data_IF_222492634991
#
_entry.id   IF_222492634991
#
_cell.length_a   1.000
_cell.length_b   1.000
_cell.length_c   1.000
_cell.angle_alpha   90.00
_cell.angle_beta   90.00
_cell.angle_gamma   90.00
#
_symmetry.space_group_name_H-M   'P 1'
#
loop_
_entity.id
_entity.type
_entity.pdbx_description
1 polymer ?
#
# COMPACT_ATOMS: atom_id res chain seq x y z
N UNK A 1 7.76 16.05 11.96
CA UNK A 1 7.77 14.26 12.07
C UNK A 1 8.60 14.49 13.18
N UNK A 2 9.94 15.37 13.31
CA UNK A 2 11.37 15.08 13.79
C UNK A 2 11.08 15.01 16.00
N UNK A 3 9.75 16.02 16.23
CA UNK A 3 9.90 16.01 17.29
C UNK A 3 8.82 14.89 17.91
N UNK A 4 8.46 13.98 16.98
CA UNK A 4 7.72 12.93 17.36
C UNK A 4 8.75 11.54 17.14
N UNK A 5 9.90 11.46 16.46
CA UNK A 5 10.96 10.74 16.72
C UNK A 5 12.05 10.94 17.91
N UNK A 6 12.03 12.44 17.95
CA UNK A 6 12.95 12.31 19.47
C UNK A 6 12.04 12.49 20.40
N UNK A 7 10.52 12.27 20.32
CA UNK A 7 9.53 11.92 21.62
C UNK A 7 9.89 10.32 21.62
N UNK A 8 10.30 9.16 20.88
CA UNK A 8 10.47 8.27 20.99
C UNK A 8 9.59 7.01 20.09
N UNK A 9 9.25 7.91 19.17
CA UNK A 9 8.42 6.97 17.98
C UNK A 9 8.96 6.11 17.03
N UNK A 10 8.29 4.75 17.19
CA UNK A 10 8.92 3.55 16.56
C UNK A 10 9.00 3.94 15.01
N UNK A 11 7.67 4.29 14.58
CA UNK A 11 7.43 4.44 13.07
C UNK A 11 7.15 6.04 12.97
N UNK A 12 7.40 6.88 11.86
CA UNK A 12 6.50 7.90 11.28
C UNK A 12 5.95 7.78 9.97
N UNK A 13 4.72 7.50 9.58
CA UNK A 13 3.53 7.22 8.93
C UNK A 13 3.03 9.01 8.00
N UNK A 14 4.04 8.99 6.68
CA UNK A 14 2.84 9.63 5.56
C UNK A 14 1.83 9.42 5.17
N UNK A 15 0.88 10.10 5.19
CA UNK A 15 -0.04 10.13 4.78
C UNK A 15 -0.90 10.71 3.68
N UNK A 16 -1.30 10.47 2.40
CA UNK A 16 -1.97 11.17 1.52
C UNK A 16 -3.00 10.89 1.65
N UNK A 17 -3.64 11.86 2.48
CA UNK A 17 -4.93 12.05 3.31
C UNK A 17 -6.56 12.03 2.11
N UNK A 18 -5.97 13.02 0.95
CA UNK A 18 -6.94 13.17 0.31
C UNK A 18 -6.77 12.40 -0.75
N UNK A 19 -6.04 11.84 -1.53
CA UNK A 19 -5.85 10.72 -2.36
C UNK A 19 -5.33 11.76 -3.75
N UNK A 20 -4.46 12.27 -3.28
CA UNK A 20 -4.52 13.53 -4.76
C UNK A 20 -3.11 13.95 -5.12
N UNK A 21 -1.76 13.07 -4.11
CA UNK A 21 -0.74 12.99 -4.14
C UNK A 21 0.03 12.45 -5.71
N UNK A 22 0.98 13.15 -6.30
CA UNK A 22 1.39 12.14 -7.35
C UNK A 22 2.78 11.25 -6.83
N UNK A 23 2.40 10.00 -7.53
CA UNK A 23 3.76 9.25 -6.90
C UNK A 23 4.84 9.86 -7.27
N UNK A 24 5.56 10.71 -8.05
CA UNK A 24 6.68 11.16 -8.25
C UNK A 24 7.32 12.20 -6.80
N UNK A 25 5.58 12.66 -6.29
CA UNK A 25 5.93 14.01 -5.02
C UNK A 25 6.15 12.97 -4.06
N UNK A 26 5.48 12.02 -4.02
CA UNK A 26 5.47 10.88 -2.81
C UNK A 26 6.42 10.26 -2.60
N UNK A 27 7.26 9.69 -3.95
CA UNK A 27 8.95 9.42 -3.61
C UNK A 27 9.74 10.89 -2.76
N UNK A 28 9.67 12.31 -3.58
CA UNK A 28 10.62 13.57 -2.59
C UNK A 28 10.02 13.33 -1.95
N UNK A 29 8.78 13.32 -1.32
CA UNK A 29 8.58 13.38 0.25
C UNK A 29 9.14 12.30 0.85
N UNK A 30 8.92 11.13 0.17
CA UNK A 30 9.46 9.84 1.34
C UNK A 30 11.27 9.96 1.69
N UNK A 31 11.93 10.36 0.86
CA UNK A 31 13.08 10.40 0.28
C UNK A 31 13.76 11.58 1.34
N UNK A 32 13.29 12.64 1.32
CA UNK A 32 13.36 14.12 2.32
C UNK A 32 12.84 13.64 3.78
N UNK A 33 11.75 12.39 4.04
CA UNK A 33 11.66 11.97 5.63
C UNK A 33 12.97 10.90 5.72
N UNK A 34 13.46 9.89 4.83
CA UNK A 34 14.49 8.89 4.92
C UNK A 34 15.57 9.48 4.66
N UNK A 35 15.81 10.66 4.79
CA UNK A 35 17.33 11.74 5.15
C UNK A 35 17.00 12.14 6.40
N UNK A 36 16.08 12.89 6.86
CA UNK A 36 15.66 13.44 8.35
C UNK A 36 15.91 12.45 9.30
N UNK A 37 15.00 11.43 9.35
CA UNK A 37 14.59 10.43 10.40
C UNK A 37 15.11 8.98 9.74
N UNK A 38 15.81 8.58 11.72
CA UNK A 38 16.56 7.70 12.06
C UNK A 38 15.41 6.51 12.65
N UNK A 39 14.36 7.15 12.57
CA UNK A 39 12.97 5.73 13.25
C UNK A 39 12.49 4.84 11.63
N UNK A 40 11.59 4.52 11.66
CA UNK A 40 11.25 3.67 10.29
C UNK A 40 10.11 4.16 9.98
N UNK A 41 9.99 4.81 8.24
CA UNK A 41 8.89 5.06 8.08
C UNK A 41 7.93 4.57 6.84
N UNK A 42 6.63 4.95 7.49
CA UNK A 42 5.80 4.29 6.81
C UNK A 42 4.92 4.98 5.51
N UNK A 43 4.02 4.51 5.23
CA UNK A 43 2.99 5.18 4.18
C UNK A 43 1.54 4.98 3.73
N UNK A 44 0.53 5.28 4.09
CA UNK A 44 -0.56 5.27 3.95
C UNK A 44 -1.06 6.59 2.57
N UNK A 45 -2.12 5.93 2.25
CA UNK A 45 -2.48 6.57 0.73
C UNK A 45 -3.78 6.45 0.33
N UNK A 46 -4.55 7.45 -0.13
CA UNK A 46 -5.94 7.02 -0.48
C UNK A 46 -6.28 6.70 -2.09
N UNK A 47 -6.93 6.20 -2.97
CA UNK A 47 -6.99 5.89 -4.08
C UNK A 47 -7.52 7.21 -4.91
N UNK A 48 -8.35 8.23 -4.42
CA UNK A 48 -9.11 9.55 -4.97
C UNK A 48 -8.88 9.71 -6.42
N UNK A 49 -7.28 10.20 -6.85
CA UNK A 49 -6.68 9.81 -8.25
C UNK A 49 -6.39 8.86 -8.92
N UNK A 50 -6.73 7.30 -8.58
CA UNK A 50 -6.14 6.14 -8.93
C UNK A 50 -4.65 5.76 -8.64
N UNK A 51 -4.22 6.38 -7.98
CA UNK A 51 -2.09 6.38 -7.59
C UNK A 51 -2.19 5.13 -6.16
N UNK A 52 -2.88 4.66 -5.55
CA UNK A 52 -2.78 4.71 -4.03
C UNK A 52 -1.42 3.65 -4.12
N UNK A 53 -1.67 2.78 -4.59
CA UNK A 53 -0.50 1.48 -5.33
C UNK A 53 0.46 2.18 -5.70
N UNK A 54 0.60 2.56 -6.41
CA UNK A 54 1.73 3.23 -7.46
C UNK A 54 2.46 4.27 -6.29
N UNK A 55 1.29 5.12 -5.55
CA UNK A 55 2.26 5.84 -4.07
C UNK A 55 2.94 4.78 -3.41
N UNK A 56 2.39 3.87 -2.71
CA UNK A 56 2.75 3.26 -1.61
C UNK A 56 4.15 2.56 -2.44
N UNK A 57 4.28 1.85 -3.94
CA UNK A 57 5.32 1.40 -4.01
C UNK A 57 6.35 2.34 -4.55
N UNK A 58 6.30 3.13 -5.05
CA UNK A 58 6.96 4.44 -4.91
C UNK A 58 7.46 5.12 -3.48
N UNK A 59 6.81 5.06 -2.43
CA UNK A 59 7.12 5.75 -0.94
C UNK A 59 8.39 4.14 -0.57
N UNK A 60 8.47 2.63 -0.88
CA UNK A 60 9.00 1.72 -0.84
C UNK A 60 9.92 2.04 -1.76
N UNK A 61 9.99 1.87 -2.83
CA UNK A 61 11.57 2.55 -3.74
C UNK A 61 12.55 3.55 -2.65
N UNK A 62 11.70 4.43 -2.10
CA UNK A 62 12.78 5.39 -1.57
C UNK A 62 13.33 5.06 -0.09
N UNK A 63 12.35 3.84 0.38
CA UNK A 63 13.07 3.38 1.80
C UNK A 63 11.93 3.29 2.89
N UNK A 64 10.57 3.67 2.49
CA UNK A 64 9.81 3.31 3.45
C UNK A 64 9.78 1.35 3.68
N UNK A 65 9.30 1.27 4.78
CA UNK A 65 9.26 0.07 5.22
C UNK A 65 8.28 -0.58 5.70
N UNK A 66 7.08 0.19 6.09
CA UNK A 66 5.91 -0.12 6.46
C UNK A 66 4.87 0.79 5.18
N UNK A 67 3.60 -0.28 4.21
CA UNK A 67 2.54 0.46 3.49
C UNK A 67 1.41 -0.10 4.53
N UNK A 68 0.66 1.14 4.89
CA UNK A 68 -0.78 0.41 5.12
C UNK A 68 -1.71 0.94 3.98
N UNK A 69 -2.86 0.24 4.22
CA UNK A 69 -4.26 -0.21 3.33
C UNK A 69 -4.59 -1.09 3.71
N UNK A 70 -5.66 -1.93 3.06
CA UNK A 70 -6.98 -2.21 3.09
C UNK A 70 -7.04 -4.00 2.04
N UNK A 71 -7.54 -4.71 2.42
CA UNK A 71 -7.55 -6.01 1.32
C UNK A 71 -8.91 -5.02 0.47
N UNK A 72 -8.43 -5.29 -0.68
CA UNK A 72 -9.42 -4.70 -1.63
C UNK A 72 -9.61 -3.38 -1.96
N UNK A 73 -8.60 -2.33 -1.26
CA UNK A 73 -8.44 -1.22 -0.96
C UNK A 73 -9.66 -0.64 -0.48
N UNK A 74 -10.54 -1.37 0.11
CA UNK A 74 -11.74 -0.33 0.86
C UNK A 74 -11.41 0.30 2.07
N UNK A 75 -12.37 1.65 2.53
CA UNK A 75 -11.99 2.32 2.99
C UNK A 75 -12.73 3.66 2.52
N UNK A 76 -12.44 4.97 3.29
CA UNK A 76 -13.34 6.44 2.71
C UNK A 76 -13.27 6.62 1.43
N UNK A 77 -14.37 7.02 0.62
CA UNK A 77 -14.50 7.32 -1.01
C UNK A 77 -14.01 6.25 -1.50
N UNK A 78 -12.91 6.75 -2.54
CA UNK A 78 -12.58 5.98 -3.64
C UNK A 78 -11.75 4.52 -3.35
N UNK A 79 -11.77 4.59 -1.87
CA UNK A 79 -10.80 3.61 -1.07
C UNK A 79 -9.07 3.87 -0.75
N UNK A 80 -8.73 2.98 0.11
CA UNK A 80 -7.10 3.11 0.18
C UNK A 80 -6.27 2.06 -0.57
N UNK A 81 -5.02 2.48 -0.49
CA UNK A 81 -3.53 1.55 -1.16
C UNK A 81 -4.47 -0.09 -1.37
N UNK A 82 -4.97 -0.82 -2.23
CA UNK A 82 -5.44 -2.41 -1.77
C UNK A 82 -3.88 -3.48 -1.75
N UNK A 83 -4.06 -3.65 -1.14
CA UNK A 83 -3.35 -4.75 -0.31
C UNK A 83 -2.89 -6.16 -1.11
N UNK A 84 -4.36 -6.41 -1.95
CA UNK A 84 -4.33 -7.27 -2.69
C UNK A 84 -3.04 -7.46 -3.39
N UNK A 85 -2.88 -6.01 -4.57
CA UNK A 85 -2.27 -5.37 -5.32
C UNK A 85 -1.01 -5.00 -5.39
N UNK A 86 -0.35 -4.35 -3.81
CA UNK A 86 0.74 -3.82 -3.72
C UNK A 86 1.42 -4.82 -2.43
N UNK A 87 1.36 -5.92 -1.85
CA UNK A 87 1.69 -7.21 -1.52
C UNK A 87 2.49 -7.76 -2.42
N UNK A 88 1.90 -8.05 -4.08
CA UNK A 88 2.61 -8.82 -4.71
C UNK A 88 3.48 -7.88 -5.69
N UNK A 89 2.73 -6.74 -6.01
CA UNK A 89 3.85 -5.54 -6.76
C UNK A 89 4.89 -5.82 -6.02
N UNK A 90 4.96 -5.67 -4.75
CA UNK A 90 6.41 -4.84 -3.23
C UNK A 90 7.51 -6.52 -3.71
N UNK A 91 6.52 -7.77 -3.38
CA UNK A 91 7.20 -9.08 -3.00
C UNK A 91 7.84 -9.69 -4.58
N UNK A 92 6.84 -9.71 -5.35
CA UNK A 92 7.66 -10.42 -6.66
C UNK A 92 7.93 -9.53 -7.52
N UNK A 93 7.45 -8.45 -7.90
CA UNK A 93 8.14 -7.69 -8.83
C UNK A 93 9.55 -6.42 -8.41
N UNK A 94 9.29 -6.31 -7.17
CA UNK A 94 10.35 -5.78 -6.57
C UNK A 94 11.17 -6.31 -6.11
N UNK A 95 11.68 -7.89 -5.71
CA UNK A 95 11.65 -8.49 -5.13
C UNK A 95 11.98 -8.21 -3.63
N UNK A 96 11.61 -7.48 -2.84
CA UNK A 96 11.50 -6.61 -1.70
C UNK A 96 10.92 -8.23 -0.13
N UNK A 97 11.29 -7.98 1.01
CA UNK A 97 10.13 -8.61 1.44
C UNK A 97 9.00 -7.96 1.93
N UNK A 98 7.66 -9.11 2.45
CA UNK A 98 6.53 -8.59 2.60
C UNK A 98 6.25 -9.86 3.26
N UNK A 99 5.07 -10.34 3.29
CA UNK A 99 4.50 -12.06 3.54
C UNK A 99 5.52 -12.60 3.30
N UNK A 100 5.29 -14.13 3.77
CA UNK A 100 5.88 -15.69 3.31
C UNK A 100 5.31 -15.72 1.24
N UNK A 101 6.60 -15.86 1.00
CA UNK A 101 6.10 -15.96 -0.52
C UNK A 101 4.94 -17.06 -0.84
N UNK A 102 4.65 -18.12 0.15
CA UNK A 102 3.88 -19.12 0.48
C UNK A 102 2.70 -18.51 0.61
N UNK A 103 2.30 -18.10 1.13
CA UNK A 103 1.09 -17.24 1.43
C UNK A 103 0.55 -16.26 0.37
N UNK A 104 1.50 -15.89 -0.54
CA UNK A 104 0.15 -14.73 -1.72
C UNK A 104 -0.13 -15.39 -2.22
N UNK A 105 -0.29 -16.66 -2.49
CA UNK A 105 -1.33 -17.42 -3.35
C UNK A 105 -2.33 -17.36 -2.93
N UNK A 106 -2.86 -17.14 -1.14
CA UNK A 106 -3.77 -16.89 -0.73
C UNK A 106 -4.75 -15.68 -0.49
N UNK A 107 -4.00 -14.72 -1.21
CA UNK A 107 -4.55 -13.10 -1.20
C UNK A 107 -5.98 -13.28 -1.84
N UNK A 108 -5.96 -14.59 -3.36
CA UNK A 108 -7.43 -14.54 -4.17
C UNK A 108 -8.72 -14.94 -3.05
N UNK A 109 -8.09 -16.14 -1.94
CA UNK A 109 -8.97 -16.21 -1.28
C UNK A 109 -9.32 -15.36 -0.26
N UNK A 110 -8.84 -14.68 0.40
CA UNK A 110 -8.88 -13.97 1.54
C UNK A 110 -9.30 -12.16 0.50
N UNK A 111 -9.25 -12.28 -0.53
CA UNK A 111 -9.80 -10.62 -1.26
C UNK A 111 -11.34 -11.31 -1.45
N UNK A 112 -11.58 -12.68 -2.02
CA UNK A 112 -13.13 -13.22 -1.74
C UNK A 112 -13.49 -13.00 -0.35
N UNK A 113 -13.17 -13.91 0.28
CA UNK A 113 -13.87 -13.65 1.66
C UNK A 113 -13.88 -12.22 2.13
N UNK A 114 -13.54 -11.18 1.97
CA UNK A 114 -13.64 -9.63 2.07
C UNK A 114 -15.16 -9.52 1.44
N UNK A 115 -14.52 -9.14 -0.08
CA UNK A 115 -15.91 -9.17 -1.10
C UNK A 115 -17.10 -9.62 0.06
N UNK A 116 -16.79 -10.82 0.22
CA UNK A 116 -18.23 -11.63 0.80
C UNK A 116 -18.76 -10.75 1.98
N UNK A 117 -17.70 -11.10 2.91
CA UNK A 117 -17.80 -10.45 4.32
C UNK A 117 -18.60 -8.78 4.19
N UNK A 118 -17.86 -8.39 3.10
CA UNK A 118 -18.40 -6.74 2.52
C UNK A 118 -19.84 -6.66 2.00
N UNK A 119 -20.61 -7.79 1.48
CA UNK A 119 -21.34 -8.04 0.75
C UNK A 119 -21.39 -7.01 -0.50
N UNK A 120 -20.56 -7.22 -1.21
CA UNK A 120 -19.62 -6.76 -2.40
C UNK A 120 -19.33 -7.97 -4.02
N UNK A 121 -19.93 -7.52 -5.06
CA UNK A 121 -19.38 -9.18 -5.69
C UNK A 121 -17.87 -8.59 -6.09
N UNK A 122 -17.03 -9.56 -6.31
CA UNK A 122 -16.05 -9.65 -6.50
C UNK A 122 -15.54 -9.13 -8.16
N UNK A 123 -14.58 -8.32 -8.25
CA UNK A 123 -13.94 -7.73 -9.42
C UNK A 123 -13.63 -9.10 -10.36
N UNK A 124 -13.74 -9.36 -11.17
CA UNK A 124 -13.06 -10.59 -12.12
C UNK A 124 -12.22 -9.68 -12.30
N UNK A 125 -11.80 -8.58 -12.98
CA UNK A 125 -10.87 -7.57 -13.63
C UNK A 125 -9.48 -7.11 -12.60
N UNK A 126 -9.92 -7.45 -11.11
CA UNK A 126 -9.26 -7.17 -9.78
C UNK A 126 -7.84 -7.73 -10.46
N UNK A 127 -6.49 -6.33 -10.34
CA UNK A 127 -5.09 -6.94 -10.20
C UNK A 127 -5.07 -8.06 -9.61
N UNK A 128 -3.62 -9.23 -10.25
CA UNK A 128 -3.92 -9.98 -9.28
C UNK A 128 -4.64 -11.22 -8.93
N UNK A 129 -5.78 -11.02 -8.34
CA UNK A 129 -6.50 -11.59 -7.60
C UNK A 129 -8.04 -11.95 -8.59
N UNK A 130 -8.10 -11.22 -9.35
CA UNK A 130 -9.32 -10.96 -10.16
C UNK A 130 -9.28 -12.47 -11.31
N UNK A 131 -10.46 -12.79 -11.42
CA UNK A 131 -10.48 -14.37 -12.36
C UNK A 131 -10.05 -14.15 -13.63
N UNK A 132 -10.06 -12.96 -14.33
CA UNK A 132 -9.31 -12.76 -15.61
C UNK A 132 -8.62 -11.90 -15.29
N UNK A 133 -7.36 -11.57 -14.50
CA UNK A 133 -6.17 -11.03 -13.78
C UNK A 133 -5.22 -11.54 -15.05
N UNK A 134 -4.99 -12.80 -15.19
CA UNK A 134 -3.72 -13.74 -16.11
C UNK A 134 -4.71 -14.54 -17.41
N UNK A 135 -5.85 -14.31 -17.42
CA UNK A 135 -6.38 -15.10 -18.57
C UNK A 135 -6.57 -15.51 -20.08
#
# INVERSE_FOLDING_TARGET
WKAAEEAGADFVVLCDTNGGTLASEVAKITAVAKKELSCQVGIHTHNDIGLAVANAVSAVEQGATQVQGTINGYGERTGNCNLTSAIPNISLKMGRRSIPKSRIKKLRDLSRFVDEVANIIPDRRQPWVGGTAFA
#
